data_IF_988861225513
#
_entry.id   IF_988861225513
#
_cell.length_a   1.000
_cell.length_b   1.000
_cell.length_c   1.000
_cell.angle_alpha   90.00
_cell.angle_beta   90.00
_cell.angle_gamma   90.00
#
_symmetry.space_group_name_H-M   'P 1'
#
loop_
_entity.id
_entity.type
_entity.pdbx_description
1 polymer ?
#
# COMPACT_ATOMS: atom_id res chain seq x y z
N UNK A 1 7.82 1.01 -11.84
CA UNK A 1 8.37 1.85 -10.45
C UNK A 1 6.73 2.84 -10.46
N UNK A 2 6.01 2.34 -9.73
CA UNK A 2 4.53 3.00 -9.48
C UNK A 2 4.46 3.77 -8.18
N UNK A 3 3.97 4.85 -8.02
CA UNK A 3 3.56 5.88 -6.61
C UNK A 3 2.34 5.26 -6.75
N UNK A 4 2.20 4.98 -5.21
CA UNK A 4 0.63 4.46 -4.91
C UNK A 4 0.35 5.90 -3.35
N UNK A 5 -0.42 6.25 -3.35
CA UNK A 5 -0.92 7.31 -2.51
C UNK A 5 -1.68 6.38 -1.22
N UNK A 6 -1.70 5.87 -0.18
CA UNK A 6 -2.26 5.33 1.02
C UNK A 6 -2.82 6.42 1.50
N UNK A 7 -4.24 6.24 1.87
CA UNK A 7 -4.91 7.35 2.75
C UNK A 7 -5.84 6.11 3.83
N UNK A 8 -5.60 6.81 4.95
CA UNK A 8 -6.13 5.90 6.03
C UNK A 8 -7.56 6.35 6.06
N UNK A 9 -8.78 5.77 6.28
CA UNK A 9 -10.05 6.24 6.78
C UNK A 9 -10.28 6.62 8.13
N UNK A 10 -9.39 5.79 9.17
CA UNK A 10 -10.02 6.29 10.39
C UNK A 10 -9.10 7.34 10.61
N UNK A 11 -8.40 8.02 9.89
CA UNK A 11 -7.23 9.23 10.05
C UNK A 11 -6.99 10.38 9.12
N UNK A 12 -6.95 11.57 9.65
CA UNK A 12 -6.43 12.47 8.08
C UNK A 12 -4.88 12.61 8.07
N UNK A 13 -4.69 11.41 7.93
CA UNK A 13 -3.65 10.69 7.41
C UNK A 13 -3.04 10.12 5.88
N UNK A 14 -2.33 10.52 5.24
CA UNK A 14 -2.08 10.30 3.80
C UNK A 14 -0.54 10.13 3.34
N UNK A 15 -0.48 9.37 2.68
CA UNK A 15 1.15 9.17 2.61
C UNK A 15 1.44 8.53 1.41
N UNK A 16 2.53 8.77 0.36
CA UNK A 16 2.89 8.59 -0.94
C UNK A 16 3.75 7.33 -0.91
N UNK A 17 4.08 6.49 -1.18
CA UNK A 17 4.71 5.18 -1.34
C UNK A 17 5.81 4.63 -2.52
N UNK A 18 6.43 4.79 -3.37
CA UNK A 18 6.69 4.66 -4.61
C UNK A 18 7.58 2.98 -4.21
N UNK A 19 6.64 2.24 -5.29
CA UNK A 19 6.77 0.92 -5.49
C UNK A 19 7.58 0.49 -6.65
N UNK A 20 8.68 -0.39 -6.37
CA UNK A 20 9.22 -1.12 -7.89
C UNK A 20 8.90 -1.71 -8.61
N UNK A 21 8.98 -2.21 -9.62
CA UNK A 21 8.25 -3.40 -10.12
C UNK A 21 8.81 -4.44 -9.77
N UNK A 22 7.70 -5.26 -9.39
CA UNK A 22 7.46 -6.59 -8.89
C UNK A 22 7.62 -6.81 -7.38
N UNK A 23 7.85 -6.01 -6.90
CA UNK A 23 7.71 -5.46 -5.38
C UNK A 23 6.11 -5.30 -4.62
N UNK A 24 5.48 -5.79 -3.46
CA UNK A 24 4.75 -5.47 -3.05
C UNK A 24 4.38 -4.12 -2.36
N UNK A 25 3.03 -3.67 -2.16
CA UNK A 25 2.75 -2.37 -1.80
C UNK A 25 3.63 -2.45 -0.02
N UNK A 26 3.37 -3.88 0.66
CA UNK A 26 3.37 -3.93 1.87
C UNK A 26 4.88 -3.44 1.82
N UNK A 27 5.86 -4.55 1.32
CA UNK A 27 7.09 -4.24 1.19
C UNK A 27 8.12 -3.27 1.04
N UNK A 28 7.20 -2.10 0.12
CA UNK A 28 7.33 -0.71 0.05
C UNK A 28 7.34 -0.05 0.95
N UNK A 29 6.49 -0.34 1.29
CA UNK A 29 5.48 0.69 2.61
C UNK A 29 6.56 0.09 4.27
N UNK A 30 7.17 -1.02 4.14
CA UNK A 30 7.97 -1.39 5.11
C UNK A 30 9.24 -0.43 4.93
N UNK A 31 9.26 -0.66 3.97
CA UNK A 31 11.35 -0.08 3.06
C UNK A 31 10.76 1.66 3.56
N UNK A 32 10.00 2.21 3.44
CA UNK A 32 9.49 3.74 3.28
C UNK A 32 9.37 3.80 5.10
N UNK A 33 9.55 2.81 5.79
CA UNK A 33 9.26 3.35 7.58
C UNK A 33 7.19 3.70 7.51
N UNK A 34 6.73 3.02 6.43
CA UNK A 34 5.39 3.91 6.54
C UNK A 34 4.92 1.86 7.42
N UNK A 35 4.14 2.40 8.70
CA UNK A 35 3.70 0.94 8.88
C UNK A 35 1.78 0.79 8.37
N UNK A 36 1.91 0.17 7.47
CA UNK A 36 0.75 -0.38 7.35
C UNK A 36 -0.13 -1.51 7.85
N UNK A 37 -1.77 -1.20 8.48
CA UNK A 37 -2.04 -2.29 9.23
C UNK A 37 -2.07 -3.57 8.89
N UNK A 38 -1.26 -4.63 9.58
CA UNK A 38 -0.84 -6.09 9.18
C UNK A 38 -1.36 -6.70 10.13
N UNK A 39 -1.84 -7.97 9.71
CA UNK A 39 -1.61 -8.98 10.96
C UNK A 39 -1.26 -10.50 10.56
N UNK A 40 -2.05 -11.12 9.91
CA UNK A 40 -0.95 -12.23 9.46
C UNK A 40 -0.08 -12.86 8.42
N UNK A 41 -0.12 -11.65 7.30
CA UNK A 41 1.06 -11.39 6.41
C UNK A 41 0.60 -12.90 5.21
N UNK A 42 -0.36 -13.28 5.56
CA UNK A 42 -1.43 -14.51 4.53
C UNK A 42 -2.59 -14.36 4.26
N UNK A 43 -2.60 -13.22 4.47
CA UNK A 43 -4.18 -13.24 3.76
C UNK A 43 -5.63 -13.52 4.43
N UNK A 44 -4.71 -14.30 5.46
CA UNK A 44 -6.14 -15.33 6.45
C UNK A 44 -7.37 -14.49 7.35
N UNK A 45 -6.48 -13.09 7.65
CA UNK A 45 -7.23 -12.30 8.78
C UNK A 45 -8.01 -10.60 8.68
N UNK A 46 -7.67 -10.32 7.05
CA UNK A 46 -8.11 -9.24 6.44
C UNK A 46 -7.98 -7.88 7.02
N UNK A 47 -7.24 -7.68 8.26
CA UNK A 47 -6.76 -7.14 8.44
C UNK A 47 -5.87 -5.64 7.52
N UNK A 48 -4.60 -6.25 6.71
CA UNK A 48 -4.66 -5.83 5.76
C UNK A 48 -5.24 -5.41 4.08
N UNK A 49 -6.62 -5.50 4.48
CA UNK A 49 -7.71 -5.51 3.17
C UNK A 49 -7.37 -4.00 2.84
N UNK A 50 -6.85 -2.94 1.73
CA UNK A 50 -7.33 -2.11 1.09
C UNK A 50 -8.10 -2.05 0.62
N UNK A 51 -8.77 -0.69 0.10
CA UNK A 51 -9.34 -0.74 -1.28
C UNK A 51 -8.72 -0.06 -1.97
N UNK A 52 -8.63 -0.21 -3.48
CA UNK A 52 -8.10 0.66 -4.39
C UNK A 52 -8.65 1.49 -5.00
N UNK A 53 -8.23 2.71 -4.12
CA UNK A 53 -9.39 4.06 -4.76
C UNK A 53 -8.49 4.64 -6.30
N UNK A 54 -7.29 4.26 -6.54
CA UNK A 54 -7.54 5.11 -8.12
C UNK A 54 -6.50 3.51 -9.07
N UNK A 55 -6.31 3.18 -9.84
CA UNK A 55 -5.56 2.49 -10.62
C UNK A 55 -4.65 3.60 -11.71
N UNK A 56 -3.59 4.32 -11.79
CA UNK A 56 -2.97 4.29 -12.73
C UNK A 56 -2.49 3.54 -13.83
N UNK A 57 -2.84 3.52 -15.08
CA UNK A 57 -2.82 2.65 -16.00
C UNK A 57 -1.57 2.99 -16.63
N UNK A 58 -0.34 2.64 -16.75
CA UNK A 58 0.99 2.61 -17.67
C UNK A 58 0.63 1.94 -18.87
N UNK A 59 0.28 2.80 -19.88
CA UNK A 59 -0.10 2.20 -21.06
C UNK A 59 1.05 2.53 -21.97
N UNK A 60 2.21 1.32 -22.14
CA UNK A 60 3.71 1.52 -22.77
C UNK A 60 3.55 1.61 -24.88
#
# INVERSE_FOLDING_TARGET
MTEVLLDWRDSDRTETVSVPDGETILDAAEAADIGLPFGCRTGACGTCTARLLLSLIHIS
#
